data_IF_229080714956
#
_entry.id   IF_229080714956
#
_cell.length_a   1.000
_cell.length_b   1.000
_cell.length_c   1.000
_cell.angle_alpha   90.00
_cell.angle_beta   90.00
_cell.angle_gamma   90.00
#
_symmetry.space_group_name_H-M   'P 1'
#
loop_
_entity.id
_entity.type
_entity.pdbx_description
1 polymer ?
#
# COMPACT_ATOMS: atom_id res chain seq x y z
N UNK A 1 53.99 15.05 -13.38
CA UNK A 1 53.31 13.84 -13.41
C UNK A 1 52.22 14.26 -11.86
N UNK A 2 50.87 14.37 -11.92
CA UNK A 2 49.91 13.45 -11.85
C UNK A 2 49.97 13.00 -10.35
N UNK A 3 48.82 12.24 -9.53
CA UNK A 3 47.30 12.84 -10.01
C UNK A 3 46.99 12.68 -8.48
N UNK A 4 45.81 12.82 -8.25
CA UNK A 4 44.96 12.02 -7.18
C UNK A 4 44.45 13.09 -5.92
N UNK A 5 43.30 13.86 -5.95
CA UNK A 5 41.91 13.22 -6.02
C UNK A 5 41.59 11.88 -5.13
N UNK A 6 40.92 11.72 -4.11
CA UNK A 6 40.02 11.94 -3.20
C UNK A 6 39.51 10.90 -1.89
N UNK A 7 38.04 11.56 -1.45
CA UNK A 7 36.77 12.08 -1.14
C UNK A 7 36.24 11.86 -0.63
N UNK A 8 36.22 12.86 0.29
CA UNK A 8 35.14 13.16 1.27
C UNK A 8 33.73 13.34 1.21
N UNK A 9 33.07 12.72 1.43
CA UNK A 9 31.32 12.68 0.70
C UNK A 9 30.64 12.72 2.05
N UNK A 10 31.18 14.54 2.39
CA UNK A 10 30.31 14.97 3.58
C UNK A 10 30.60 16.84 3.61
N UNK A 11 30.21 16.99 2.46
CA UNK A 11 30.41 18.25 2.67
C UNK A 11 29.85 18.79 1.50
N UNK A 12 28.37 18.37 1.76
CA UNK A 12 26.87 19.43 0.60
C UNK A 12 25.79 19.57 2.07
N UNK A 13 26.52 20.48 3.02
CA UNK A 13 25.33 20.47 4.35
C UNK A 13 25.47 22.71 4.05
N UNK A 14 26.59 22.80 3.68
CA UNK A 14 26.75 24.62 4.06
C UNK A 14 27.01 25.29 3.21
N UNK A 15 26.02 25.14 2.04
CA UNK A 15 25.74 26.45 1.07
C UNK A 15 25.03 26.17 0.16
N UNK A 16 23.82 27.17 1.17
CA UNK A 16 22.64 27.59 0.72
C UNK A 16 21.84 28.02 1.65
N UNK A 17 22.67 29.01 2.46
CA UNK A 17 21.67 29.72 3.52
C UNK A 17 21.75 31.09 3.16
N UNK A 18 21.90 31.86 2.29
CA UNK A 18 21.60 33.20 1.89
C UNK A 18 21.76 33.66 1.04
N UNK A 19 20.43 33.45 0.45
CA UNK A 19 19.84 34.02 -0.85
C UNK A 19 18.34 34.07 -0.83
N UNK A 20 17.41 33.99 0.58
CA UNK A 20 15.85 34.26 0.19
C UNK A 20 14.90 34.72 1.14
N UNK A 21 15.48 35.84 1.41
CA UNK A 21 14.63 36.64 2.13
C UNK A 21 13.93 37.61 1.60
N UNK A 22 13.00 37.50 0.47
CA UNK A 22 12.82 38.65 0.19
C UNK A 22 11.45 38.27 -0.65
N UNK A 23 10.63 37.51 -0.54
CA UNK A 23 9.21 36.77 -1.06
C UNK A 23 8.49 36.28 -0.26
N UNK A 24 8.22 37.17 0.89
CA UNK A 24 6.84 36.88 1.86
C UNK A 24 5.69 36.73 0.86
N UNK A 25 5.09 36.37 0.47
CA UNK A 25 3.90 36.06 -0.55
C UNK A 25 3.49 34.78 -0.71
N UNK A 26 4.20 33.98 -0.70
CA UNK A 26 3.89 32.32 -1.19
C UNK A 26 3.08 31.58 -0.14
N UNK A 27 2.07 30.82 -0.09
CA UNK A 27 1.70 29.85 0.94
C UNK A 27 2.78 28.81 1.02
N UNK A 28 2.96 28.29 2.29
CA UNK A 28 3.81 27.96 2.83
C UNK A 28 3.62 26.54 2.11
N UNK A 29 4.18 25.86 1.53
CA UNK A 29 4.07 24.62 0.38
C UNK A 29 5.52 23.70 1.22
N UNK A 30 4.74 23.33 2.60
CA UNK A 30 5.52 21.93 3.12
C UNK A 30 5.69 21.04 2.24
N UNK A 31 7.32 20.29 2.31
CA UNK A 31 7.34 19.03 1.75
C UNK A 31 7.01 17.94 2.16
N UNK A 32 6.68 17.20 2.00
CA UNK A 32 6.45 15.76 3.18
C UNK A 32 7.63 15.59 3.65
N UNK A 33 7.61 15.22 5.05
CA UNK A 33 8.71 13.89 5.18
C UNK A 33 8.56 12.55 5.08
N UNK A 34 9.50 12.05 4.83
CA UNK A 34 9.74 10.48 4.82
C UNK A 34 9.16 9.61 5.36
N UNK A 35 8.63 9.95 6.39
CA UNK A 35 7.84 9.43 7.37
C UNK A 35 6.51 9.57 7.08
N UNK A 36 5.87 10.80 6.53
CA UNK A 36 4.82 11.21 6.34
C UNK A 36 4.20 10.07 5.15
N UNK A 37 5.28 10.32 4.24
CA UNK A 37 4.73 9.54 2.99
C UNK A 37 5.08 7.71 3.55
N UNK A 38 5.49 7.08 4.04
CA UNK A 38 5.58 6.04 4.40
C UNK A 38 4.21 6.11 5.26
N UNK A 39 3.32 6.37 6.23
CA UNK A 39 2.61 6.81 6.83
C UNK A 39 1.30 6.93 5.79
N UNK A 40 1.46 7.60 4.51
CA UNK A 40 0.38 7.62 3.37
C UNK A 40 0.59 6.21 3.03
N UNK A 41 1.63 5.78 2.08
CA UNK A 41 1.91 4.19 1.86
C UNK A 41 0.86 3.43 2.46
N UNK A 42 1.09 3.07 3.70
CA UNK A 42 0.57 2.13 4.38
C UNK A 42 -1.02 2.23 4.21
N UNK A 43 -1.31 3.60 4.86
CA UNK A 43 -3.08 3.98 4.36
C UNK A 43 -3.40 3.57 3.44
N UNK A 44 -3.02 3.83 2.64
CA UNK A 44 -3.15 3.89 0.70
C UNK A 44 -3.61 2.14 0.58
N UNK A 45 -2.77 1.42 1.31
CA UNK A 45 -2.73 -0.26 0.88
C UNK A 45 -3.45 -0.44 2.05
N UNK A 46 -3.85 -0.50 3.03
CA UNK A 46 -4.92 -0.71 3.62
C UNK A 46 -6.22 -0.18 3.30
N UNK A 47 -6.64 0.73 2.41
CA UNK A 47 -7.99 1.06 1.91
C UNK A 47 -7.86 0.26 0.81
N UNK A 48 -6.84 0.18 0.00
CA UNK A 48 -7.39 -1.16 -1.39
C UNK A 48 -7.35 -2.38 -0.99
N UNK A 49 -7.08 -2.98 0.31
CA UNK A 49 -7.50 -3.83 0.70
C UNK A 49 -8.65 -4.03 0.99
N UNK A 50 -9.14 -2.70 1.95
CA UNK A 50 -10.33 -3.25 2.52
C UNK A 50 -11.25 -2.57 0.80
N UNK A 51 -11.23 -2.12 -0.14
CA UNK A 51 -11.83 -1.95 -1.29
C UNK A 51 -12.10 -3.51 -1.77
N UNK A 52 -11.19 -4.24 -2.11
CA UNK A 52 -10.99 -5.34 -2.09
C UNK A 52 -12.22 -6.67 -1.45
N UNK A 53 -11.82 -6.41 -0.24
CA UNK A 53 -12.96 -7.05 0.74
C UNK A 53 -14.36 -6.36 0.36
N UNK A 54 -14.57 -5.25 0.21
CA UNK A 54 -15.68 -4.91 0.14
C UNK A 54 -16.45 -5.25 -1.27
N UNK A 55 -15.34 -5.30 -2.28
CA UNK A 55 -16.28 -5.74 -3.60
C UNK A 55 -17.02 -6.97 -3.45
N UNK A 56 -16.29 -8.10 -2.64
CA UNK A 56 -16.62 -9.26 -2.41
C UNK A 56 -17.99 -9.16 -1.63
N UNK A 57 -17.88 -8.25 -0.42
CA UNK A 57 -18.92 -8.42 0.32
C UNK A 57 -20.58 -7.93 -0.48
N UNK A 58 -20.08 -6.93 -0.99
CA UNK A 58 -21.36 -6.75 -1.96
C UNK A 58 -21.99 -7.61 -2.95
N UNK A 59 -21.01 -8.26 -3.37
CA UNK A 59 -21.36 -9.25 -4.58
C UNK A 59 -21.98 -10.57 -4.08
N UNK A 60 -21.77 -10.78 -2.55
CA UNK A 60 -22.19 -11.74 -1.98
C UNK A 60 -23.85 -11.40 -1.04
N UNK A 61 -24.04 -10.17 -0.89
CA UNK A 61 -25.15 -9.64 -0.36
C UNK A 61 -26.05 -9.65 -1.65
N UNK A 62 -25.71 -9.27 -2.71
CA UNK A 62 -26.53 -8.92 -3.79
C UNK A 62 -27.33 -9.88 -4.57
N UNK A 63 -26.51 -11.22 -4.75
CA UNK A 63 -26.33 -12.10 -6.11
C UNK A 63 -27.48 -13.36 -5.01
N UNK A 64 -28.17 -13.94 -5.64
CA UNK A 64 -28.63 -14.79 -5.03
C UNK A 64 -28.56 -16.13 -5.66
N UNK A 65 -26.84 -16.15 -6.06
CA UNK A 65 -26.14 -17.50 -6.39
C UNK A 65 -24.87 -17.00 -5.71
N UNK A 66 -24.84 -17.55 -4.56
CA UNK A 66 -23.48 -17.56 -3.96
C UNK A 66 -22.01 -18.38 -4.40
N UNK A 67 -22.28 -19.34 -5.52
CA UNK A 67 -21.17 -19.85 -6.08
C UNK A 67 -21.12 -19.79 -7.57
N UNK A 68 -20.39 -18.83 -8.22
CA UNK A 68 -19.73 -19.19 -9.18
C UNK A 68 -18.42 -18.89 -9.66
N UNK A 69 -17.90 -19.69 -10.07
CA UNK A 69 -16.91 -20.26 -10.60
C UNK A 69 -15.52 -18.59 -10.91
N UNK A 70 -16.41 -17.75 -11.39
CA UNK A 70 -15.40 -16.72 -11.68
C UNK A 70 -15.07 -15.36 -10.57
N UNK A 71 -15.53 -15.79 -9.52
CA UNK A 71 -15.58 -15.17 -8.51
C UNK A 71 -14.00 -15.41 -7.71
N UNK A 72 -13.57 -16.42 -8.00
CA UNK A 72 -12.22 -16.89 -7.18
C UNK A 72 -10.92 -16.03 -8.25
N UNK A 73 -11.46 -16.25 -9.57
CA UNK A 73 -10.58 -15.62 -10.45
C UNK A 73 -10.41 -14.25 -10.27
N UNK A 74 -11.47 -13.87 -10.09
CA UNK A 74 -11.75 -12.04 -10.50
C UNK A 74 -10.84 -12.02 -8.46
N UNK A 75 -11.49 -12.24 -7.23
CA UNK A 75 -10.06 -12.08 -6.70
C UNK A 75 -8.91 -12.63 -6.81
N UNK A 76 -8.58 -13.48 -7.35
CA UNK A 76 -7.02 -13.59 -7.36
C UNK A 76 -6.29 -12.89 -7.84
N UNK A 77 -6.92 -12.42 -8.74
CA UNK A 77 -6.43 -10.83 -9.39
C UNK A 77 -6.65 -9.88 -9.37
N UNK A 78 -7.50 -9.48 -8.22
CA UNK A 78 -7.06 -8.45 -7.34
C UNK A 78 -6.02 -8.91 -6.30
N UNK A 79 -6.05 -9.92 -5.50
CA UNK A 79 -5.33 -10.48 -4.34
C UNK A 79 -3.40 -10.24 -4.74
N UNK A 80 -3.43 -10.32 -6.67
CA UNK A 80 -1.97 -10.37 -7.14
C UNK A 80 -1.85 -8.70 -7.47
N UNK A 81 -2.83 -7.81 -7.79
CA UNK A 81 -2.66 -6.74 -8.09
C UNK A 81 -2.61 -5.49 -6.41
N UNK A 82 -3.10 -5.88 -5.73
CA UNK A 82 -1.87 -5.32 -4.22
C UNK A 82 -1.01 -5.99 -4.03
N UNK A 83 -0.86 -7.33 -4.20
CA UNK A 83 0.31 -7.25 -3.71
C UNK A 83 1.75 -7.30 -5.09
N UNK A 84 1.32 -6.37 -6.02
CA UNK A 84 2.22 -5.74 -7.17
C UNK A 84 2.27 -4.17 -6.25
N UNK A 85 1.35 -4.03 -5.78
CA UNK A 85 1.28 -2.08 -5.30
C UNK A 85 2.06 -2.23 -3.82
N UNK A 86 1.84 -3.48 -3.31
CA UNK A 86 3.02 -3.60 -1.73
C UNK A 86 4.43 -4.10 -2.25
N UNK A 87 4.84 -5.04 -3.38
CA UNK A 87 6.31 -4.67 -3.91
C UNK A 87 6.55 -3.09 -4.36
N UNK A 88 5.85 -2.43 -4.80
CA UNK A 88 6.13 -1.31 -4.76
C UNK A 88 6.64 -0.54 -3.91
N UNK A 89 5.84 -0.74 -2.81
CA UNK A 89 5.85 0.26 -2.07
C UNK A 89 7.47 -0.11 -1.20
N UNK A 90 7.34 -1.60 -1.06
CA UNK A 90 8.96 -2.17 -0.31
C UNK A 90 10.15 -1.56 -0.99
N UNK A 91 9.86 -1.90 -2.32
CA UNK A 91 11.27 -1.54 -3.41
C UNK A 91 11.61 0.02 -3.14
N UNK A 92 10.23 0.82 -3.04
CA UNK A 92 10.35 2.20 -2.72
C UNK A 92 11.20 2.46 -1.40
N UNK A 93 11.09 1.76 -0.41
CA UNK A 93 11.67 2.07 1.05
C UNK A 93 10.59 2.66 1.69
N UNK A 94 9.29 2.84 1.49
CA UNK A 94 8.16 3.41 1.72
C UNK A 94 7.62 2.34 3.13
N UNK A 95 7.51 1.35 2.98
CA UNK A 95 6.92 0.46 4.04
C UNK A 95 8.16 -1.25 4.01
N UNK A 96 7.95 -1.28 5.18
CA UNK A 96 8.57 -3.14 5.25
C UNK A 96 7.97 -4.22 4.64
N UNK A 97 8.48 -5.66 4.20
CA UNK A 97 7.64 -6.63 4.06
C UNK A 97 7.19 -6.77 4.64
N UNK A 98 7.75 -6.56 6.03
CA UNK A 98 6.36 -7.34 7.39
C UNK A 98 5.14 -6.72 6.91
N UNK A 99 5.17 -5.25 7.00
CA UNK A 99 3.85 -4.45 6.97
C UNK A 99 3.29 -5.29 5.96
N UNK A 100 3.39 -5.32 4.95
CA UNK A 100 3.25 -5.64 3.51
C UNK A 100 2.26 -7.40 3.91
N UNK A 101 3.42 -8.37 4.72
CA UNK A 101 2.87 -9.32 4.72
C UNK A 101 1.55 -9.93 5.63
N UNK A 102 1.38 -8.49 6.87
CA UNK A 102 0.87 -8.48 7.36
C UNK A 102 -0.55 -7.80 6.90
N UNK A 103 -1.09 -6.81 5.71
CA UNK A 103 -1.78 -6.33 4.94
C UNK A 103 -2.78 -7.70 4.01
N UNK A 104 -1.78 -8.38 3.75
CA UNK A 104 -1.93 -9.32 2.95
C UNK A 104 -2.69 -10.46 4.24
N UNK A 105 -2.31 -10.91 5.16
CA UNK A 105 -2.81 -11.66 6.22
C UNK A 105 -3.82 -11.31 6.85
N UNK A 106 -4.37 -10.48 7.09
CA UNK A 106 -5.47 -9.19 7.60
C UNK A 106 -7.13 -9.65 6.57
N UNK A 107 -6.50 -9.01 5.19
CA UNK A 107 -7.81 -9.24 4.02
C UNK A 107 -8.10 -10.88 4.14
N UNK A 108 -6.90 -12.16 3.37
CA UNK A 108 -7.16 -13.23 3.68
C UNK A 108 -8.31 -13.69 5.15
N UNK A 109 -7.96 -13.30 6.07
CA UNK A 109 -8.79 -13.93 7.37
C UNK A 109 -10.16 -13.02 7.00
N UNK A 110 -10.54 -11.96 7.09
CA UNK A 110 -11.37 -11.50 6.78
C UNK A 110 -12.17 -11.47 4.93
N UNK A 111 -11.70 -12.27 4.39
CA UNK A 111 -12.52 -13.42 3.01
C UNK A 111 -12.76 -14.58 3.87
N UNK A 112 -11.54 -15.02 4.64
CA UNK A 112 -12.29 -16.54 5.36
C UNK A 112 -13.55 -16.43 5.96
N UNK A 113 -13.68 -15.14 6.61
CA UNK A 113 -14.91 -14.89 7.52
C UNK A 113 -16.18 -14.78 6.85
N UNK A 114 -16.02 -13.58 5.53
CA UNK A 114 -16.92 -13.55 4.66
C UNK A 114 -17.85 -15.08 4.21
N UNK A 115 -16.85 -15.56 3.82
CA UNK A 115 -17.19 -17.19 2.74
C UNK A 115 -17.97 -18.08 4.20
N UNK A 116 -17.38 -18.20 5.49
CA UNK A 116 -17.93 -18.88 6.26
C UNK A 116 -19.13 -18.22 6.85
N UNK A 117 -19.57 -17.27 6.33
CA UNK A 117 -20.95 -17.03 6.93
C UNK A 117 -22.05 -16.82 5.75
N UNK A 118 -21.53 -17.24 4.69
CA UNK A 118 -22.21 -17.10 2.90
C UNK A 118 -22.58 -18.26 2.90
N UNK A 119 -21.69 -19.56 3.14
CA UNK A 119 -21.78 -20.80 2.92
C UNK A 119 -22.65 -21.75 4.06
N UNK A 120 -23.45 -22.23 3.69
CA UNK A 120 -24.07 -23.42 4.62
C UNK A 120 -22.95 -24.78 4.35
N UNK A 121 -22.64 -25.12 6.45
CA UNK A 121 -21.88 -26.55 5.84
C UNK A 121 -22.69 -27.95 4.65
N UNK A 122 -21.65 -28.27 4.56
CA UNK A 122 -22.35 -29.57 3.00
C UNK A 122 -22.56 -30.30 3.73
N UNK A 123 -24.02 -30.21 4.50
CA UNK A 123 -24.81 -31.32 5.29
C UNK A 123 -25.72 -31.00 5.40
N UNK A 124 -26.50 -29.88 5.31
CA UNK A 124 -28.22 -29.40 5.71
C UNK A 124 -28.64 -29.57 4.19
N UNK A 125 -28.73 -30.79 3.41
CA UNK A 125 -30.07 -30.94 2.52
C UNK A 125 -30.51 -32.00 3.34
#
# INVERSE_FOLDING_TARGET
MASGEGNDVNSRCIVLQTVDQRWMGGSGLRTPTQVDLSQRALQLLREDAQKIQQLIAVQLENLTAPKCPLYEEVLDTQMFGLSREIDFAVRAGLITREDGREIIHELEQKLADLYTKVLPSPGER
#
